data_IF_021254381973
#
_entry.id   IF_021254381973
#
_cell.length_a   1.000
_cell.length_b   1.000
_cell.length_c   1.000
_cell.angle_alpha   90.00
_cell.angle_beta   90.00
_cell.angle_gamma   90.00
#
_symmetry.space_group_name_H-M   'P 1'
#
loop_
_entity.id
_entity.type
_entity.pdbx_description
1 polymer ?
#
# COMPACT_ATOMS: atom_id res chain seq x y z
N UNK A 1 11.80 -1.74 23.16
CA UNK A 1 11.45 -1.70 21.67
C UNK A 1 11.87 -2.64 20.78
N UNK A 2 10.38 -3.23 19.95
CA UNK A 2 11.29 -3.73 19.43
C UNK A 2 10.64 -3.96 18.20
N UNK A 3 11.84 -3.78 17.03
CA UNK A 3 11.92 -3.60 15.44
C UNK A 3 11.64 -4.95 14.93
N UNK A 4 10.45 -4.89 14.02
CA UNK A 4 10.06 -5.64 12.80
C UNK A 4 9.98 -5.21 11.55
N UNK A 5 11.35 -6.39 10.98
CA UNK A 5 11.73 -6.26 9.55
C UNK A 5 10.57 -7.28 8.70
N UNK A 6 9.81 -6.81 7.84
CA UNK A 6 8.78 -7.06 6.85
C UNK A 6 9.42 -8.09 5.89
N UNK A 7 9.77 -9.40 5.29
CA UNK A 7 9.80 -10.14 4.60
C UNK A 7 10.42 -8.73 3.11
N UNK A 8 11.56 -9.47 2.63
CA UNK A 8 12.23 -8.41 0.98
C UNK A 8 10.85 -8.75 0.15
N UNK A 9 10.24 -7.52 -0.51
CA UNK A 9 9.45 -7.84 -2.07
C UNK A 9 10.45 -7.94 -2.87
N UNK A 10 10.00 -9.14 -4.25
CA UNK A 10 11.05 -8.93 -5.39
C UNK A 10 10.49 -8.12 -6.27
N UNK A 11 11.06 -8.01 -7.68
CA UNK A 11 10.30 -7.75 -8.67
C UNK A 11 8.86 -8.14 -8.91
N UNK A 12 8.73 -9.38 -8.64
CA UNK A 12 7.41 -9.87 -9.22
C UNK A 12 6.45 -9.48 -8.19
N UNK A 13 6.63 -9.22 -6.82
CA UNK A 13 5.74 -8.88 -6.18
C UNK A 13 5.41 -7.46 -6.06
N UNK A 14 6.32 -6.10 -6.76
CA UNK A 14 6.36 -5.14 -7.18
C UNK A 14 5.52 -4.76 -8.59
N UNK A 15 5.59 -5.75 -8.93
CA UNK A 15 4.39 -6.11 -10.05
C UNK A 15 3.12 -6.01 -10.12
N UNK A 16 2.57 -7.04 -9.10
CA UNK A 16 1.30 -7.30 -8.62
C UNK A 16 0.83 -5.92 -7.72
N UNK A 17 1.76 -5.28 -6.82
CA UNK A 17 1.26 -4.42 -6.45
C UNK A 17 2.31 -3.43 -6.08
N UNK A 18 2.17 -2.00 -5.93
CA UNK A 18 3.45 -0.78 -5.71
C UNK A 18 4.09 -0.93 -4.79
N UNK A 19 5.52 -0.53 -4.07
CA UNK A 19 6.22 0.00 -2.93
C UNK A 19 5.11 0.79 -2.46
N UNK A 20 4.42 2.05 -2.98
CA UNK A 20 3.61 3.10 -2.34
C UNK A 20 2.15 2.58 -2.08
N UNK A 21 1.57 1.96 -2.74
CA UNK A 21 0.50 0.75 -2.46
C UNK A 21 0.48 0.24 -0.95
N UNK A 22 1.61 -0.66 -1.06
CA UNK A 22 1.80 -1.64 -0.04
C UNK A 22 2.07 -1.28 1.25
N UNK A 23 3.03 -0.05 1.09
CA UNK A 23 3.68 1.14 2.33
C UNK A 23 1.96 1.58 3.02
N UNK A 24 1.41 2.05 1.74
CA UNK A 24 -0.08 2.81 1.92
C UNK A 24 -0.96 1.65 3.09
N UNK A 25 -0.99 0.60 2.35
CA UNK A 25 -2.12 -0.57 3.27
C UNK A 25 -1.30 -0.92 4.39
N UNK A 26 -0.43 -0.87 4.82
CA UNK A 26 -0.03 -1.12 6.40
C UNK A 26 0.07 -0.11 7.29
N UNK A 27 -1.34 0.38 7.91
CA UNK A 27 -1.99 1.08 9.13
C UNK A 27 -0.78 1.66 10.36
N UNK A 28 -0.26 0.28 10.72
CA UNK A 28 1.23 0.78 11.93
C UNK A 28 1.87 1.25 11.13
N UNK A 29 2.29 1.67 9.59
CA UNK A 29 3.32 2.88 9.21
C UNK A 29 2.82 3.62 9.23
N UNK A 30 3.18 4.95 10.05
CA UNK A 30 2.72 6.23 9.61
C UNK A 30 3.82 7.06 9.36
N UNK A 31 5.05 7.46 9.80
CA UNK A 31 6.15 8.15 9.35
C UNK A 31 7.02 6.91 9.24
N UNK A 32 7.81 8.20 8.13
CA UNK A 32 9.00 7.70 7.18
C UNK A 32 9.77 8.06 8.25
N UNK A 33 11.41 7.74 8.61
CA UNK A 33 11.97 8.40 9.11
C UNK A 33 12.66 9.62 8.05
N UNK A 34 13.06 10.68 8.38
CA UNK A 34 12.93 10.62 10.39
C UNK A 34 11.52 11.16 11.06
N UNK A 35 10.68 11.78 10.08
CA UNK A 35 9.64 11.85 11.14
C UNK A 35 8.41 12.50 9.62
N UNK A 36 8.60 11.70 8.31
CA UNK A 36 7.19 12.16 7.68
C UNK A 36 6.71 11.98 7.51
N UNK A 37 5.60 12.54 7.58
CA UNK A 37 3.97 11.41 7.67
C UNK A 37 4.21 11.01 6.04
N UNK A 38 3.23 9.24 6.42
CA UNK A 38 3.77 8.58 5.16
C UNK A 38 3.04 9.04 3.81
N UNK A 39 2.01 9.09 4.00
CA UNK A 39 0.67 9.90 2.90
C UNK A 39 1.79 11.27 2.42
N UNK A 40 2.21 11.99 3.09
CA UNK A 40 3.44 13.31 2.58
C UNK A 40 4.32 12.49 1.59
N UNK A 41 5.08 11.50 2.65
CA UNK A 41 6.46 10.94 1.19
C UNK A 41 5.89 10.13 0.23
N UNK A 42 4.65 9.28 0.22
CA UNK A 42 4.10 8.62 -0.65
C UNK A 42 3.19 8.73 -1.68
N UNK A 43 2.28 9.70 -1.16
CA UNK A 43 0.80 10.22 -1.21
C UNK A 43 1.00 10.09 -3.00
N UNK A 44 1.84 10.55 -3.60
CA UNK A 44 2.06 11.00 -5.15
C UNK A 44 1.49 9.64 -5.89
N UNK A 45 2.26 8.63 -5.51
CA UNK A 45 2.69 7.59 -5.76
C UNK A 45 1.46 6.64 -5.45
N UNK A 46 0.09 6.78 -5.01
CA UNK A 46 -0.32 6.07 -4.68
C UNK A 46 -1.52 5.78 -5.92
N UNK A 47 -1.60 4.56 -6.25
CA UNK A 47 -2.85 4.27 -7.17
C UNK A 47 -3.90 4.66 -7.21
N UNK A 48 -5.16 5.41 -7.69
CA UNK A 48 -6.16 6.57 -7.64
C UNK A 48 -7.22 5.13 -7.22
N UNK A 49 -8.07 4.60 -6.85
CA UNK A 49 -8.68 3.94 -6.14
C UNK A 49 -9.69 4.34 -7.78
N UNK A 50 -10.06 4.09 -8.91
CA UNK A 50 -11.04 4.06 -10.15
C UNK A 50 -12.53 3.53 -9.06
N UNK A 51 -12.93 4.65 -8.86
CA UNK A 51 -14.68 4.10 -8.36
C UNK A 51 -15.55 4.55 -9.86
N UNK A 52 -14.59 3.29 -10.58
CA UNK A 52 -15.95 3.45 -11.77
C UNK A 52 -17.39 3.57 -10.80
N UNK A 53 -18.34 4.39 -11.75
CA UNK A 53 -19.78 4.07 -11.40
C UNK A 53 -20.22 2.52 -12.00
N UNK A 54 -20.82 1.80 -11.33
CA UNK A 54 -21.04 0.51 -12.10
C UNK A 54 -21.95 0.80 -12.91
N UNK A 55 -21.47 0.40 -14.45
CA UNK A 55 -22.02 0.66 -16.20
C UNK A 55 -21.95 -1.05 -16.18
N UNK A 56 -21.69 -1.83 -15.33
CA UNK A 56 -21.71 -3.19 -15.47
C UNK A 56 -22.04 -4.38 -14.19
N UNK A 57 -22.44 -5.04 -14.09
CA UNK A 57 -22.92 -5.81 -12.65
C UNK A 57 -21.63 -6.35 -11.67
N UNK A 58 -20.42 -6.21 -12.46
CA UNK A 58 -19.01 -6.74 -12.11
C UNK A 58 -18.39 -5.60 -11.02
N UNK A 59 -18.34 -5.52 -9.86
CA UNK A 59 -17.47 -5.05 -8.61
C UNK A 59 -16.00 -5.31 -9.11
N UNK A 60 -15.08 -4.06 -9.33
CA UNK A 60 -13.29 -4.37 -9.84
C UNK A 60 -13.03 -5.05 -7.86
N UNK A 61 -12.60 -6.03 -7.75
CA UNK A 61 -11.58 -5.81 -6.62
C UNK A 61 -10.51 -5.52 -5.89
N UNK A 62 -10.13 -5.08 -5.14
CA UNK A 62 -8.87 -4.28 -4.40
C UNK A 62 -8.21 -5.64 -4.00
N UNK A 63 -6.63 -5.11 -3.81
CA UNK A 63 -5.32 -6.16 -3.88
C UNK A 63 -5.24 -5.36 -2.32
N UNK A 64 -5.26 -5.90 -0.87
CA UNK A 64 -4.60 -5.13 0.05
C UNK A 64 -3.21 -6.31 0.69
N UNK A 65 -1.92 -5.44 0.96
CA UNK A 65 -1.13 -5.76 1.86
C UNK A 65 -1.55 -5.88 2.87
N UNK A 66 -1.55 -7.04 3.78
CA UNK A 66 -1.82 -7.20 5.44
C UNK A 66 -0.59 -7.65 5.91
N UNK A 67 -0.46 -7.34 6.61
CA UNK A 67 0.67 -8.24 7.87
C UNK A 67 -0.16 -8.68 9.19
N UNK A 68 -0.06 -9.99 9.37
CA UNK A 68 -0.63 -10.25 10.14
C UNK A 68 0.11 -9.88 11.69
N UNK A 69 -0.78 -9.87 12.46
CA UNK A 69 -0.27 -9.71 14.08
C UNK A 69 -0.12 -10.56 14.71
#
# INVERSE_FOLDING_TARGET
MVVQSIKPWTHQDLQVRSLPDRIRDISRLTHLYPCVPKDDAFGRYYTPVQVELPSTEYIQPMLLTHVPS
#
